data_IF_446516724934
#
_entry.id   IF_446516724934
#
_cell.length_a   1.000
_cell.length_b   1.000
_cell.length_c   1.000
_cell.angle_alpha   90.00
_cell.angle_beta   90.00
_cell.angle_gamma   90.00
#
_symmetry.space_group_name_H-M   'P 1'
#
loop_
_entity.id
_entity.type
_entity.pdbx_description
1 polymer ?
#
# COMPACT_ATOMS: atom_id res chain seq x y z
N UNK A 1 -9.60 -19.73 1.11
CA UNK A 1 -9.55 -18.08 0.17
C UNK A 1 -8.75 -17.76 1.37
N UNK A 2 -7.56 -17.20 0.73
CA UNK A 2 -6.20 -17.08 1.35
C UNK A 2 -6.93 -15.58 2.21
N UNK A 3 -6.87 -15.50 3.15
CA UNK A 3 -7.02 -14.19 3.86
C UNK A 3 -5.10 -13.59 4.25
N UNK A 4 -5.34 -12.41 3.52
CA UNK A 4 -4.09 -11.16 3.65
C UNK A 4 -4.45 -10.81 5.24
N UNK A 5 -3.19 -10.62 6.02
CA UNK A 5 -3.35 -9.63 6.94
C UNK A 5 -3.11 -8.38 7.07
N UNK A 6 -3.88 -7.77 7.83
CA UNK A 6 -4.20 -6.40 8.94
C UNK A 6 -2.67 -6.18 9.00
N UNK A 7 -2.55 -4.53 9.24
CA UNK A 7 -1.46 -4.13 9.76
C UNK A 7 -0.18 -3.44 9.04
N UNK A 8 0.58 -3.62 9.21
CA UNK A 8 2.11 -2.49 8.65
C UNK A 8 2.59 -3.86 7.47
N UNK A 9 3.01 -3.28 6.66
CA UNK A 9 3.74 -3.45 4.82
C UNK A 9 4.65 -2.38 4.53
N UNK A 10 5.35 -3.21 4.12
CA UNK A 10 6.59 -2.43 3.31
C UNK A 10 6.33 -3.07 1.46
N UNK A 11 6.79 -2.06 0.76
CA UNK A 11 7.17 -2.32 -0.46
C UNK A 11 8.19 -2.88 -0.62
N UNK A 12 9.17 -3.43 -1.55
CA UNK A 12 10.48 -4.19 -1.57
C UNK A 12 11.38 -2.22 -2.03
N UNK A 13 10.86 -0.80 -2.14
CA UNK A 13 11.73 0.16 -1.86
C UNK A 13 11.65 0.73 -0.53
N UNK A 14 10.82 0.08 0.57
CA UNK A 14 10.69 0.15 1.46
C UNK A 14 9.59 1.42 1.86
N UNK A 15 8.74 1.86 1.41
CA UNK A 15 7.42 2.57 1.19
C UNK A 15 6.26 2.42 1.79
N UNK A 16 6.54 2.88 2.88
CA UNK A 16 5.25 2.24 3.93
C UNK A 16 3.83 1.95 3.72
N UNK A 17 2.85 1.09 4.26
CA UNK A 17 1.46 0.87 4.05
C UNK A 17 0.81 0.55 4.75
N UNK A 18 0.36 0.84 5.19
CA UNK A 18 -1.19 0.20 6.43
C UNK A 18 -2.30 0.01 5.34
N UNK A 19 -2.59 -1.44 5.77
CA UNK A 19 -3.83 -2.48 5.16
C UNK A 19 -4.49 -2.77 6.06
N UNK A 20 -5.97 -2.64 5.80
CA UNK A 20 -6.99 -2.72 6.96
C UNK A 20 -7.90 -4.16 5.73
N UNK A 21 -8.64 -5.30 6.55
CA UNK A 21 -8.83 -6.39 5.81
C UNK A 21 -10.07 -6.42 6.65
N UNK A 22 -11.32 -6.62 5.95
CA UNK A 22 -12.78 -6.87 6.65
C UNK A 22 -13.52 -7.61 5.86
N UNK A 23 -13.86 -8.63 5.95
CA UNK A 23 -14.00 -9.78 5.15
C UNK A 23 -13.51 -9.70 3.71
N UNK A 24 -14.01 -9.89 2.99
CA UNK A 24 -13.35 -9.23 1.31
C UNK A 24 -12.83 -7.83 1.23
N UNK A 25 -13.48 -7.12 1.86
CA UNK A 25 -12.83 -5.72 1.44
C UNK A 25 -11.68 -5.70 2.35
N UNK A 26 -10.54 -4.65 1.43
CA UNK A 26 -9.06 -4.30 1.69
C UNK A 26 -9.44 -2.69 1.51
N UNK A 27 -8.73 -2.02 2.63
CA UNK A 27 -8.47 -0.40 2.87
C UNK A 27 -7.02 -0.40 2.94
N UNK A 28 -6.55 0.59 2.51
CA UNK A 28 -4.91 0.91 2.79
C UNK A 28 -4.42 2.50 2.57
N UNK A 29 -3.60 2.94 3.27
CA UNK A 29 -3.03 4.07 2.95
C UNK A 29 -1.80 3.65 2.74
N UNK A 30 -0.92 4.39 1.77
CA UNK A 30 0.61 4.05 1.03
C UNK A 30 1.10 5.55 1.51
N UNK A 31 2.35 6.01 1.69
CA UNK A 31 3.05 6.76 1.32
C UNK A 31 4.48 6.94 0.74
N UNK A 32 5.48 7.76 0.31
CA UNK A 32 6.59 7.65 -0.17
C UNK A 32 7.49 7.53 1.42
N UNK A 33 8.19 6.58 1.17
CA UNK A 33 9.20 7.00 2.72
C UNK A 33 10.33 8.03 3.00
N UNK A 34 10.51 8.46 3.97
CA UNK A 34 11.44 9.56 4.09
C UNK A 34 12.90 9.20 3.18
N UNK A 35 13.62 10.43 3.09
CA UNK A 35 14.90 9.94 2.64
C UNK A 35 15.54 11.82 2.53
N UNK A 36 16.88 11.66 2.42
CA UNK A 36 17.43 12.81 2.29
C UNK A 36 16.88 13.95 1.47
N UNK A 37 15.69 13.52 0.63
CA UNK A 37 15.85 14.97 -0.52
C UNK A 37 14.26 14.97 -0.24
N UNK A 38 13.23 14.17 0.18
CA UNK A 38 12.02 14.53 0.66
C UNK A 38 10.99 14.19 2.30
N UNK A 39 10.35 14.34 2.86
CA UNK A 39 9.38 14.10 3.78
C UNK A 39 9.19 12.57 3.49
N UNK A 40 8.69 11.78 4.45
CA UNK A 40 7.63 11.08 4.25
C UNK A 40 6.23 11.57 3.63
N UNK A 41 5.35 11.25 2.76
CA UNK A 41 3.91 11.11 1.98
C UNK A 41 4.39 12.91 0.99
N UNK A 42 5.65 13.38 1.32
CA UNK A 42 5.64 15.45 0.87
C UNK A 42 5.56 14.68 -0.62
N UNK A 43 5.88 13.33 -1.29
CA UNK A 43 6.14 13.52 -2.61
C UNK A 43 4.50 12.44 -3.25
N UNK A 44 4.20 11.33 -2.83
CA UNK A 44 3.16 10.80 -2.90
C UNK A 44 2.51 10.19 -1.65
N UNK A 45 1.57 10.33 -1.35
CA UNK A 45 0.26 9.79 -0.31
C UNK A 45 -1.42 9.49 -0.55
N UNK A 46 -1.22 8.32 -1.21
CA UNK A 46 -2.50 7.70 -1.20
C UNK A 46 -3.30 6.78 -0.74
N UNK A 47 -4.68 6.90 -0.87
CA UNK A 47 -5.72 5.82 -0.28
C UNK A 47 -6.15 4.90 -1.76
N UNK A 48 -6.77 3.83 -1.02
CA UNK A 48 -7.49 3.06 -1.86
C UNK A 48 -8.50 2.05 -1.30
N UNK A 49 -9.15 1.89 -2.19
CA UNK A 49 -10.20 0.59 -1.35
C UNK A 49 -10.61 -0.38 -2.30
N UNK A 50 -10.66 -1.87 -2.34
CA UNK A 50 -11.27 -2.49 -3.37
C UNK A 50 -11.92 -3.71 -2.16
N UNK A 51 -11.80 -5.13 -3.45
CA UNK A 51 -11.84 -6.55 -2.49
C UNK A 51 -10.86 -7.42 -2.77
N UNK A 52 -11.19 -8.59 -2.53
CA UNK A 52 -10.31 -9.37 -2.49
C UNK A 52 -11.47 -10.44 -3.51
N UNK A 53 -11.07 -11.21 -4.38
CA UNK A 53 -11.59 -12.08 -5.16
C UNK A 53 -10.61 -13.29 -5.69
N UNK A 54 -10.78 -14.82 -4.84
CA UNK A 54 -9.76 -15.44 -5.37
C UNK A 54 -8.25 -14.98 -4.36
N UNK A 55 -7.47 -14.95 -5.74
CA UNK A 55 -6.11 -14.58 -5.26
C UNK A 55 -5.65 -13.38 -5.76
N UNK A 56 -7.10 -12.55 -5.83
CA UNK A 56 -6.28 -11.10 -6.48
C UNK A 56 -6.88 -10.20 -5.70
N UNK A 57 -6.59 -9.14 -5.59
CA UNK A 57 -7.36 -7.98 -4.80
C UNK A 57 -7.27 -6.68 -6.29
N UNK A 58 -8.35 -6.38 -6.04
CA UNK A 58 -9.02 -5.34 -7.23
C UNK A 58 -8.96 -3.63 -6.68
N UNK A 59 -8.16 -3.19 -6.55
CA UNK A 59 -8.39 -2.08 -6.42
C UNK A 59 -8.57 -0.50 -6.86
N UNK A 60 -9.19 0.64 -6.26
CA UNK A 60 -9.21 2.09 -6.65
C UNK A 60 -8.35 2.63 -6.29
N UNK A 61 -7.56 3.43 -6.62
CA UNK A 61 -6.91 4.37 -5.67
C UNK A 61 -6.43 6.16 -6.17
N UNK A 62 -6.13 6.96 -5.21
CA UNK A 62 -6.14 8.34 -6.00
C UNK A 62 -5.09 8.91 -4.44
N UNK A 63 -3.76 9.43 -5.30
CA UNK A 63 -3.06 10.61 -4.43
C UNK A 63 -4.02 11.10 -3.69
N UNK A 64 -3.94 11.76 -2.39
CA UNK A 64 -4.43 12.98 -1.47
C UNK A 64 -3.24 13.59 -1.20
N UNK A 65 -3.99 14.63 -1.28
CA UNK A 65 -3.42 16.59 -1.16
C UNK A 65 -2.16 16.42 0.39
N UNK A 66 -1.50 15.33 0.40
CA UNK A 66 -0.41 15.29 1.38
C UNK A 66 1.10 15.51 0.71
N UNK A 67 1.02 14.83 -0.63
CA UNK A 67 1.95 14.32 -1.62
C UNK A 67 1.87 15.33 -2.69
N UNK A 68 2.82 15.85 -3.42
CA UNK A 68 2.81 16.88 -4.34
C UNK A 68 1.69 16.03 -6.01
N UNK A 69 1.77 14.67 -5.76
CA UNK A 69 1.77 13.79 -7.14
C UNK A 69 -0.29 13.71 -6.90
N UNK A 70 -0.37 14.24 -8.20
CA UNK A 70 -2.09 13.91 -7.93
C UNK A 70 -2.28 13.30 -9.24
N UNK A 71 -2.15 12.03 -8.95
CA UNK A 71 -2.29 10.68 -9.59
C UNK A 71 -4.04 9.46 -8.99
N UNK A 72 -4.12 9.03 -9.78
CA UNK A 72 -5.21 8.09 -9.91
C UNK A 72 -5.48 6.38 -10.63
N UNK A 73 -5.86 6.02 -10.36
CA UNK A 73 -6.21 4.44 -10.90
C UNK A 73 -6.52 3.73 -10.17
N UNK A 74 -6.59 2.42 -10.88
CA UNK A 74 -6.87 0.55 -10.49
C UNK A 74 -5.85 0.02 -10.63
N UNK A 75 -5.66 -0.90 -9.56
CA UNK A 75 -4.42 -2.30 -9.46
C UNK A 75 -5.12 -3.14 -9.52
N UNK A 76 -4.30 -4.03 -10.03
CA UNK A 76 -5.29 -5.73 -9.67
C UNK A 76 -3.36 -6.03 -9.01
N UNK A 77 -3.84 -7.26 -7.77
CA UNK A 77 -2.82 -7.08 -6.58
C UNK A 77 -2.82 -8.96 -7.09
N UNK A 78 -1.95 -9.65 -7.11
CA UNK A 78 -2.13 -10.89 -6.99
C UNK A 78 -1.36 -10.94 -4.93
N UNK A 79 -2.23 -12.02 -4.71
CA UNK A 79 -2.08 -12.39 -3.37
C UNK A 79 -1.19 -14.07 -3.40
N UNK A 80 0.18 -13.78 -3.22
CA UNK A 80 1.32 -14.64 -3.60
C UNK A 80 1.04 -15.42 -2.22
N UNK A 81 0.60 -14.97 -0.67
CA UNK A 81 0.54 -15.55 0.21
C UNK A 81 0.15 -14.69 1.07
N UNK A 82 -0.67 -15.12 2.85
CA UNK A 82 -1.09 -14.19 3.55
C UNK A 82 -0.14 -12.73 4.21
N UNK A 83 1.07 -13.14 3.78
CA UNK A 83 2.20 -11.91 4.38
C UNK A 83 3.00 -11.48 2.81
N UNK A 84 2.47 -11.82 1.81
CA UNK A 84 3.51 -11.49 0.57
C UNK A 84 2.33 -10.83 -1.11
N UNK A 85 2.40 -9.28 -1.26
CA UNK A 85 1.55 -9.43 -2.34
C UNK A 85 2.37 -8.57 -3.77
N UNK A 86 1.86 -8.85 -4.63
CA UNK A 86 2.52 -8.03 -5.81
C UNK A 86 1.36 -7.74 -7.00
N UNK A 87 0.97 -6.23 -7.65
CA UNK A 87 1.57 -5.25 -8.30
C UNK A 87 1.38 -6.09 -9.79
N UNK A 88 0.22 -6.89 -10.36
CA UNK A 88 0.54 -7.63 -11.37
C UNK A 88 -0.47 -6.55 -12.57
N UNK A 89 -1.31 -5.94 -12.80
CA UNK A 89 -1.61 -4.49 -13.28
C UNK A 89 -2.24 -2.91 -12.86
N UNK A 90 -1.62 -2.24 -13.63
CA UNK A 90 -2.33 -0.74 -12.97
C UNK A 90 -2.69 -0.13 -14.36
N UNK A 91 -3.47 1.14 -13.86
CA UNK A 91 -3.94 1.65 -15.11
C UNK A 91 -3.31 3.54 -14.29
N UNK A 92 -3.09 3.68 -13.51
CA UNK A 92 -2.75 5.38 -12.86
C UNK A 92 -1.51 5.27 -13.03
N UNK A 93 -0.67 4.54 -13.67
CA UNK A 93 1.15 4.99 -13.34
C UNK A 93 2.02 4.49 -11.56
N UNK A 94 1.03 3.97 -11.58
CA UNK A 94 1.28 3.13 -9.89
C UNK A 94 2.78 2.24 -9.78
N UNK A 95 2.92 2.12 -11.34
CA UNK A 95 4.56 0.70 -11.12
C UNK A 95 3.80 -0.17 -10.76
N UNK A 96 4.82 -1.32 -10.78
CA UNK A 96 4.79 -2.50 -9.97
C UNK A 96 5.95 -2.42 -8.55
N UNK A 97 4.82 -3.52 -7.76
CA UNK A 97 5.59 -3.17 -6.59
C UNK A 97 5.05 -4.42 -5.84
N UNK A 98 6.33 -4.75 -4.77
CA UNK A 98 5.99 -6.11 -4.28
C UNK A 98 5.84 -5.76 -2.62
N UNK A 99 5.40 -6.18 -2.22
CA UNK A 99 4.80 -5.96 -0.52
C UNK A 99 5.14 -7.26 0.58
N UNK A 100 5.63 -6.66 1.70
CA UNK A 100 5.84 -8.03 2.29
C UNK A 100 5.48 -7.41 3.59
N UNK A 101 4.43 -8.04 4.46
CA UNK A 101 4.00 -7.52 5.72
C UNK A 101 4.70 -7.66 6.88
N UNK A 102 4.89 -6.88 7.96
CA UNK A 102 6.42 -6.85 9.19
C UNK A 102 5.42 -7.12 10.62
N UNK A 103 4.16 -6.15 10.67
CA UNK A 103 3.27 -6.28 11.72
C UNK A 103 2.14 -6.17 11.63
N UNK A 104 1.40 -6.72 12.90
CA UNK A 104 0.04 -6.21 13.10
C UNK A 104 -0.35 -4.84 13.12
N UNK A 105 0.65 -3.91 13.79
CA UNK A 105 0.62 -2.35 14.31
C UNK A 105 1.83 -1.78 14.10
N UNK A 106 2.01 -0.54 13.54
CA UNK A 106 2.86 0.25 13.34
C UNK A 106 2.22 1.97 13.40
N UNK A 107 2.69 2.36 14.12
CA UNK A 107 2.28 4.16 14.35
C UNK A 107 3.15 5.10 13.23
N UNK A 108 2.30 6.05 12.52
CA UNK A 108 3.18 6.78 11.53
C UNK A 108 4.37 7.15 12.32
N UNK A 109 3.98 7.68 13.48
CA UNK A 109 4.83 8.19 13.84
C UNK A 109 6.30 7.38 14.67
N UNK A 110 5.48 6.19 14.62
CA UNK A 110 6.80 4.64 15.12
C UNK A 110 7.59 4.94 13.69
N UNK A 111 7.28 4.47 12.73
CA UNK A 111 8.28 4.52 11.68
C UNK A 111 9.13 5.80 10.77
N UNK A 112 8.34 7.18 10.92
CA UNK A 112 8.92 8.62 10.90
C UNK A 112 10.66 8.83 10.99
N UNK A 113 10.35 7.87 13.08
CA UNK A 113 11.90 8.01 13.89
C UNK A 113 13.05 7.12 13.10
N UNK A 114 12.50 6.18 12.44
CA UNK A 114 13.19 5.14 12.02
C UNK A 114 13.92 5.50 10.81
N UNK A 115 13.59 6.30 9.84
CA UNK A 115 14.01 6.45 8.62
C UNK A 115 15.00 8.23 8.81
#
# INVERSE_FOLDING_TARGET
MTQIKSGFWLSSQGNPFWIKTQNNKVFWLGMNKKSSQTNMGDDWCHTAHGTITDNFIELVWSDIPIGKDELEGKITVEIINSTHLKVIEDSGNFGKSEWTWVTDTKKLSQYDREV
#
